data_IF_508170632027
#
_entry.id   IF_508170632027
#
_cell.length_a   1.000
_cell.length_b   1.000
_cell.length_c   1.000
_cell.angle_alpha   90.00
_cell.angle_beta   90.00
_cell.angle_gamma   90.00
#
_symmetry.space_group_name_H-M   'P 1'
#
loop_
_entity.id
_entity.type
_entity.pdbx_description
1 polymer ?
#
# COMPACT_ATOMS: atom_id res chain seq x y z
N UNK A 1 -62.13 1.45 14.87
CA UNK A 1 -62.49 3.09 15.12
C UNK A 1 -61.35 3.95 15.31
N UNK A 2 -60.76 4.54 14.67
CA UNK A 2 -60.27 5.97 15.12
C UNK A 2 -60.67 7.16 15.87
N UNK A 3 -60.11 7.70 16.98
CA UNK A 3 -59.11 8.95 16.57
C UNK A 3 -58.06 8.87 17.29
N UNK A 4 -57.14 9.96 17.50
CA UNK A 4 -57.42 11.42 16.85
C UNK A 4 -55.93 12.16 15.88
N UNK A 5 -55.54 13.00 15.34
CA UNK A 5 -54.95 13.20 14.52
C UNK A 5 -54.67 14.60 15.59
N UNK A 6 -53.24 14.69 15.92
CA UNK A 6 -52.79 16.17 16.51
C UNK A 6 -51.74 17.16 15.43
N UNK A 7 -52.27 18.11 15.47
CA UNK A 7 -51.54 18.76 14.45
C UNK A 7 -50.97 19.56 14.92
N UNK A 8 -49.53 19.95 15.06
CA UNK A 8 -48.52 20.84 15.50
C UNK A 8 -48.03 21.87 14.44
N UNK A 9 -48.57 23.30 14.34
CA UNK A 9 -48.38 23.84 13.78
C UNK A 9 -46.80 24.70 13.69
N UNK A 10 -45.89 24.32 12.51
CA UNK A 10 -44.15 25.47 12.62
C UNK A 10 -44.92 26.30 12.03
N UNK A 11 -45.01 27.09 12.87
CA UNK A 11 -44.89 28.97 12.19
C UNK A 11 -43.33 28.90 12.39
N UNK A 12 -42.70 29.65 11.13
CA UNK A 12 -41.13 29.82 11.44
C UNK A 12 -41.46 31.16 10.32
N UNK A 13 -41.40 32.42 11.00
CA UNK A 13 -41.70 33.24 10.45
C UNK A 13 -39.99 33.68 9.24
N UNK A 14 -40.63 34.54 7.68
CA UNK A 14 -39.47 34.82 7.34
C UNK A 14 -39.42 36.13 7.56
N UNK A 15 -37.62 36.69 8.22
CA UNK A 15 -37.66 38.16 8.61
C UNK A 15 -35.84 38.00 7.29
N UNK A 16 -36.25 38.64 6.46
CA UNK A 16 -35.54 38.76 5.18
C UNK A 16 -35.31 40.74 5.53
N UNK A 17 -33.61 40.74 5.48
CA UNK A 17 -32.95 41.81 6.00
C UNK A 17 -32.62 42.34 4.51
N UNK A 18 -32.22 43.84 4.28
CA UNK A 18 -31.79 44.41 3.04
C UNK A 18 -30.28 44.46 2.72
N UNK A 19 -29.50 43.89 1.57
CA UNK A 19 -28.46 44.78 1.07
C UNK A 19 -28.33 46.03 1.05
N UNK A 20 -27.05 46.50 1.64
CA UNK A 20 -26.42 47.79 1.91
C UNK A 20 -25.27 47.68 1.02
N UNK A 21 -25.67 48.19 -0.67
CA UNK A 21 -23.99 48.03 -0.99
C UNK A 21 -23.51 49.12 -1.15
N UNK A 22 -22.08 49.36 -0.71
CA UNK A 22 -21.13 50.47 0.08
C UNK A 22 -19.71 50.60 -0.97
N UNK A 23 -20.01 51.00 -2.04
CA UNK A 23 -18.70 51.46 -2.85
C UNK A 23 -17.81 53.07 -2.80
N UNK A 24 -16.43 52.26 -1.87
CA UNK A 24 -15.87 53.35 -1.53
C UNK A 24 -14.10 53.21 -2.12
N UNK A 25 -14.32 53.26 -2.95
CA UNK A 25 -12.87 53.48 -3.69
C UNK A 25 -11.67 54.44 -3.05
N UNK A 26 -10.74 54.06 -2.74
CA UNK A 26 -9.57 54.81 -1.79
C UNK A 26 -8.16 54.31 -3.01
N UNK A 27 -7.62 54.76 -3.34
CA UNK A 27 -6.27 54.69 -4.19
C UNK A 27 -5.12 55.10 -2.95
N UNK A 28 -4.40 54.35 -2.77
CA UNK A 28 -3.35 55.00 -1.66
C UNK A 28 -2.14 54.07 -2.18
N UNK A 29 -1.00 54.58 -1.83
CA UNK A 29 0.30 54.67 -2.65
C UNK A 29 1.34 52.84 -2.64
N UNK A 30 2.30 53.02 -3.69
CA UNK A 30 2.93 51.92 -3.37
C UNK A 30 3.74 52.30 -2.11
N UNK A 31 4.34 50.96 -1.39
CA UNK A 31 4.88 50.82 -0.40
C UNK A 31 6.27 49.37 -1.30
N UNK A 32 7.49 49.61 -1.27
CA UNK A 32 8.63 48.48 -1.33
C UNK A 32 8.57 48.06 0.09
N UNK A 33 8.32 46.69 -0.07
CA UNK A 33 8.82 45.96 1.27
C UNK A 33 9.54 44.64 0.57
N UNK A 34 11.04 44.84 0.38
CA UNK A 34 11.30 43.16 0.34
C UNK A 34 11.29 42.33 1.35
N UNK A 35 10.23 42.32 1.88
CA UNK A 35 10.07 40.70 3.04
C UNK A 35 10.29 39.76 2.37
N UNK A 36 11.74 39.33 3.19
CA UNK A 36 12.54 38.36 3.13
C UNK A 36 11.42 37.37 3.36
N UNK A 37 11.53 36.65 2.19
CA UNK A 37 10.42 35.34 2.13
C UNK A 37 11.19 33.71 1.64
N UNK A 38 11.97 33.51 2.78
CA UNK A 38 12.65 32.30 2.58
C UNK A 38 11.21 30.91 3.09
N UNK A 39 11.18 30.88 2.06
CA UNK A 39 9.54 29.52 1.92
C UNK A 39 10.10 28.77 2.18
N UNK A 40 10.55 27.89 3.12
CA UNK A 40 10.57 26.47 3.36
C UNK A 40 9.81 25.34 3.01
N UNK A 41 10.33 24.79 2.29
CA UNK A 41 9.72 23.51 1.73
C UNK A 41 8.38 23.54 0.07
N UNK A 42 9.01 23.85 -0.81
CA UNK A 42 9.02 23.34 -2.09
C UNK A 42 8.52 22.14 -2.50
N UNK A 43 8.06 21.26 -1.97
CA UNK A 43 7.72 20.14 -2.62
C UNK A 43 8.37 19.71 -3.79
N UNK A 44 9.50 18.49 -4.50
CA UNK A 44 10.16 18.11 -5.38
C UNK A 44 8.84 18.26 -5.99
N UNK A 45 8.66 18.34 -7.60
CA UNK A 45 7.64 17.62 -8.07
C UNK A 45 7.67 16.16 -8.85
N UNK A 46 6.84 15.69 -8.42
CA UNK A 46 7.08 14.11 -8.59
C UNK A 46 7.37 13.23 -7.39
N UNK A 47 7.70 13.74 -6.14
CA UNK A 47 7.61 13.26 -4.58
C UNK A 47 6.63 13.33 -3.62
N UNK A 48 6.35 12.51 -2.52
CA UNK A 48 5.75 12.69 -1.82
C UNK A 48 6.22 13.02 -0.20
N UNK A 49 5.87 12.96 0.55
CA UNK A 49 5.91 12.53 1.94
C UNK A 49 5.25 10.91 2.55
N UNK A 50 5.95 10.26 3.08
CA UNK A 50 5.79 8.80 3.57
C UNK A 50 5.24 8.95 5.29
N UNK A 51 4.67 8.14 5.93
CA UNK A 51 4.50 7.97 7.52
C UNK A 51 4.64 6.22 7.70
N UNK A 52 5.39 6.39 7.99
CA UNK A 52 5.71 4.81 8.40
C UNK A 52 6.18 4.48 10.26
N UNK A 53 4.56 4.91 10.89
CA UNK A 53 4.65 4.91 12.34
C UNK A 53 5.50 3.27 12.65
N UNK A 54 5.81 3.70 14.08
CA UNK A 54 6.38 2.12 15.22
C UNK A 54 5.35 1.27 14.95
N UNK A 55 5.61 -0.35 15.40
CA UNK A 55 4.63 -1.45 15.48
C UNK A 55 5.62 -2.79 15.86
N UNK A 56 5.62 -2.44 17.19
CA UNK A 56 6.53 -3.18 17.91
C UNK A 56 7.50 -3.31 17.55
N UNK A 57 8.58 -4.29 17.57
CA UNK A 57 10.15 -5.06 17.39
C UNK A 57 9.84 -5.61 16.31
N UNK A 58 10.77 -5.33 15.26
CA UNK A 58 11.29 -5.68 14.15
C UNK A 58 11.21 -7.59 14.09
N UNK A 59 10.64 -8.17 13.23
CA UNK A 59 11.17 -9.79 12.74
C UNK A 59 12.71 -10.01 12.39
N UNK A 60 12.87 -8.97 11.88
CA UNK A 60 14.83 -8.67 11.98
C UNK A 60 15.55 -7.66 11.83
N UNK A 61 16.24 -7.16 12.48
CA UNK A 61 16.59 -6.15 12.55
C UNK A 61 16.74 -5.04 11.10
N UNK A 62 16.03 -4.16 10.92
CA UNK A 62 16.34 -2.74 9.89
C UNK A 62 15.96 -1.70 10.08
N UNK A 63 16.21 -0.59 9.83
CA UNK A 63 15.65 0.95 9.78
C UNK A 63 14.66 0.92 8.98
N UNK A 64 13.46 1.86 9.39
CA UNK A 64 12.32 2.54 8.96
C UNK A 64 13.07 3.17 7.60
N UNK A 65 12.36 3.20 6.54
CA UNK A 65 13.05 4.13 5.45
C UNK A 65 12.46 5.33 5.49
N UNK A 66 13.61 6.15 4.53
CA UNK A 66 13.12 7.77 4.34
C UNK A 66 11.36 8.46 4.32
N UNK A 67 11.35 9.44 4.72
CA UNK A 67 9.83 9.75 4.72
C UNK A 67 9.51 11.00 4.23
N UNK A 68 10.73 11.51 3.93
CA UNK A 68 10.28 12.88 2.94
C UNK A 68 10.89 12.73 1.63
N UNK A 69 10.73 13.71 0.38
CA UNK A 69 10.88 13.49 -0.52
C UNK A 69 10.78 12.09 -1.60
N UNK A 70 10.26 11.13 -1.13
CA UNK A 70 9.54 9.87 -1.47
C UNK A 70 9.56 10.14 -2.87
N UNK A 71 10.48 9.12 -4.27
CA UNK A 71 9.81 9.17 -5.24
C UNK A 71 7.98 8.99 -5.87
N UNK A 72 7.36 9.57 -6.07
CA UNK A 72 6.45 9.30 -6.85
C UNK A 72 5.93 9.00 -8.23
N UNK A 73 7.18 8.68 -9.06
CA UNK A 73 6.82 8.64 -10.56
C UNK A 73 7.93 7.42 -10.92
N UNK A 74 7.40 7.41 -11.97
CA UNK A 74 8.50 5.89 -12.65
C UNK A 74 7.97 4.54 -11.88
N UNK A 75 9.08 3.87 -12.32
CA UNK A 75 8.85 2.66 -11.84
C UNK A 75 10.50 1.81 -11.34
N UNK A 76 10.12 0.56 -10.15
CA UNK A 76 11.47 0.19 -9.84
C UNK A 76 11.49 -1.70 -10.38
N UNK A 77 12.68 -1.97 -10.77
CA UNK A 77 12.58 -3.64 -11.33
C UNK A 77 13.10 -4.09 -9.87
N UNK A 78 12.21 -5.11 -9.42
CA UNK A 78 12.62 -5.86 -8.13
C UNK A 78 12.80 -7.48 -8.80
N UNK A 79 13.59 -8.47 -8.47
CA UNK A 79 13.78 -9.79 -8.40
C UNK A 79 13.81 -10.50 -7.54
N UNK A 80 13.14 -11.15 -7.40
CA UNK A 80 12.98 -12.51 -5.96
C UNK A 80 13.72 -13.52 -6.59
N UNK A 81 14.67 -14.02 -6.32
CA UNK A 81 14.89 -15.02 -6.36
C UNK A 81 14.71 -16.41 -5.65
N UNK A 82 13.70 -16.87 -6.16
CA UNK A 82 13.29 -18.41 -5.16
C UNK A 82 13.85 -19.04 -5.86
N UNK A 83 13.97 -20.86 -4.72
CA UNK A 83 14.60 -21.76 -4.73
C UNK A 83 14.14 -22.57 -6.01
N UNK A 84 12.38 -21.89 -6.40
CA UNK A 84 11.67 -22.72 -7.30
C UNK A 84 12.09 -21.81 -8.67
N UNK A 85 12.80 -20.69 -8.78
CA UNK A 85 13.18 -20.14 -10.15
C UNK A 85 13.34 -18.42 -9.80
N UNK A 86 13.42 -17.47 -10.61
CA UNK A 86 13.45 -16.03 -10.58
C UNK A 86 12.09 -15.20 -11.11
N UNK A 87 11.40 -14.47 -10.08
CA UNK A 87 10.68 -14.01 -10.03
C UNK A 87 10.35 -12.22 -10.32
N UNK A 88 10.19 -11.66 -11.27
CA UNK A 88 10.54 -10.26 -11.81
C UNK A 88 9.30 -9.28 -11.67
N UNK A 89 9.78 -8.37 -10.73
CA UNK A 89 8.38 -7.56 -10.58
C UNK A 89 9.19 -6.11 -10.99
N UNK A 90 7.86 -5.15 -11.64
CA UNK A 90 7.78 -4.04 -12.14
C UNK A 90 6.86 -3.15 -10.98
N UNK A 91 7.92 -2.67 -10.06
CA UNK A 91 6.90 -1.89 -9.26
C UNK A 91 6.53 -0.53 -9.17
N UNK A 92 5.41 0.41 -8.81
CA UNK A 92 4.88 1.42 -9.32
C UNK A 92 4.46 2.27 -8.46
N UNK A 93 6.01 3.20 -8.43
CA UNK A 93 5.93 4.44 -7.51
C UNK A 93 4.21 5.23 -8.08
N UNK A 94 3.66 5.57 -8.85
CA UNK A 94 2.47 6.35 -9.30
C UNK A 94 1.58 5.45 -8.53
N UNK A 95 1.54 4.31 -8.39
CA UNK A 95 0.30 3.72 -7.83
C UNK A 95 0.59 3.58 -6.63
N UNK A 96 1.73 3.50 -5.52
CA UNK A 96 1.86 2.96 -4.35
C UNK A 96 3.28 3.55 -3.69
N UNK A 97 3.39 4.84 -3.94
CA UNK A 97 5.03 5.33 -3.45
C UNK A 97 5.37 5.20 -2.31
N UNK A 98 4.71 5.06 -0.88
CA UNK A 98 5.07 4.16 0.32
C UNK A 98 5.15 3.30 -0.04
N UNK A 99 4.70 2.44 -0.25
CA UNK A 99 4.46 0.75 -0.74
C UNK A 99 5.96 0.68 -1.19
N UNK A 100 6.31 1.62 -2.10
CA UNK A 100 6.82 0.89 -3.51
C UNK A 100 8.90 1.15 -2.53
N UNK A 101 8.58 2.48 -1.95
CA UNK A 101 9.80 2.87 -0.94
C UNK A 101 9.96 2.04 0.13
N UNK A 102 9.08 1.82 0.74
CA UNK A 102 9.20 0.24 2.33
C UNK A 102 9.74 -0.79 1.76
N UNK A 103 9.23 -1.87 0.73
CA UNK A 103 9.87 -2.85 -0.23
C UNK A 103 11.10 -2.50 -0.42
N UNK A 104 11.49 -1.13 -1.08
CA UNK A 104 13.19 -1.20 -1.21
C UNK A 104 13.81 -1.19 -0.54
N UNK A 105 13.84 -0.22 0.49
CA UNK A 105 14.50 -0.06 1.53
C UNK A 105 14.67 -1.49 1.99
N UNK A 106 13.74 -2.46 2.45
CA UNK A 106 13.59 -3.64 3.36
C UNK A 106 14.76 -3.92 2.26
N UNK A 107 14.24 -4.65 0.85
CA UNK A 107 15.41 -5.30 -0.32
C UNK A 107 16.90 -5.12 0.08
N UNK A 108 16.87 -3.82 0.09
CA UNK A 108 18.51 -3.26 0.40
C UNK A 108 18.81 -3.77 1.65
N UNK A 109 18.19 -3.96 2.62
CA UNK A 109 18.93 -4.25 4.24
C UNK A 109 18.97 -5.72 3.89
N UNK A 110 18.68 -6.39 2.85
CA UNK A 110 18.49 -7.57 2.68
C UNK A 110 17.29 -8.30 3.94
N UNK A 111 16.82 -7.74 4.07
CA UNK A 111 15.47 -8.47 5.31
C UNK A 111 14.40 -9.59 4.87
N UNK A 112 14.25 -9.10 3.41
CA UNK A 112 13.81 -10.67 2.77
C UNK A 112 14.95 -11.74 2.76
N UNK A 113 15.99 -11.67 2.55
CA UNK A 113 16.35 -12.90 2.24
C UNK A 113 16.62 -13.66 3.44
N UNK A 114 16.90 -15.29 2.58
CA UNK A 114 16.09 -16.40 3.34
C UNK A 114 15.14 -16.84 3.79
N UNK A 115 14.32 -16.03 3.12
CA UNK A 115 12.70 -16.25 3.99
C UNK A 115 11.63 -16.97 3.17
N UNK A 116 11.04 -17.25 3.57
CA UNK A 116 10.24 -18.36 3.16
C UNK A 116 8.70 -17.61 2.93
N UNK A 117 7.91 -18.02 1.12
CA UNK A 117 6.40 -17.47 1.30
C UNK A 117 5.82 -18.85 2.35
N UNK A 118 5.37 -18.47 3.36
CA UNK A 118 4.39 -18.97 4.48
C UNK A 118 3.24 -19.42 3.87
N UNK A 119 2.54 -19.00 2.94
CA UNK A 119 1.22 -18.98 3.08
C UNK A 119 1.02 -18.88 1.33
N UNK A 120 0.22 -20.19 1.06
CA UNK A 120 -0.45 -20.67 -0.45
C UNK A 120 -1.71 -20.50 -0.22
N UNK A 121 -2.72 -20.14 -1.26
CA UNK A 121 -4.23 -20.43 -1.27
C UNK A 121 -4.51 -20.85 -2.47
N UNK A 122 -5.12 -21.61 -3.03
CA UNK A 122 -5.76 -22.38 -4.34
C UNK A 122 -6.65 -22.69 -4.40
N UNK A 123 -7.97 -22.46 -3.78
CA UNK A 123 -9.45 -22.79 -4.02
C UNK A 123 -9.83 -21.41 -3.83
N UNK A 124 -9.47 -20.29 -3.92
CA UNK A 124 -10.34 -18.86 -3.72
C UNK A 124 -9.79 -17.81 -4.37
N UNK A 125 -8.51 -17.36 -3.67
CA UNK A 125 -8.03 -16.00 -3.50
C UNK A 125 -6.74 -16.34 -4.49
N UNK A 126 -5.91 -17.45 -4.36
CA UNK A 126 -4.94 -17.79 -6.03
C UNK A 126 -3.49 -16.97 -5.74
N UNK A 127 -3.52 -16.57 -4.07
CA UNK A 127 -1.91 -16.26 -3.78
C UNK A 127 -1.13 -16.95 -3.11
N UNK A 128 -0.09 -16.39 -3.46
CA UNK A 128 1.48 -16.79 -2.58
C UNK A 128 1.89 -16.00 -1.53
N UNK A 129 1.63 -15.93 -0.34
CA UNK A 129 2.40 -15.21 0.42
C UNK A 129 3.35 -14.82 0.82
N UNK A 130 4.48 -14.07 1.29
CA UNK A 130 5.78 -13.88 1.56
C UNK A 130 6.12 -12.69 2.15
N UNK A 131 7.35 -12.38 3.21
CA UNK A 131 7.87 -11.16 3.49
C UNK A 131 7.73 -11.29 4.91
N UNK A 132 7.55 -12.79 5.54
CA UNK A 132 7.72 -12.66 7.40
C UNK A 132 9.02 -13.44 7.29
N UNK A 133 9.77 -12.53 8.22
CA UNK A 133 10.75 -14.13 8.16
C UNK A 133 10.96 -14.73 9.37
N UNK A 134 10.02 -14.51 10.21
CA UNK A 134 9.13 -15.69 11.27
C UNK A 134 8.55 -16.69 10.51
N UNK A 135 8.01 -16.72 9.39
CA UNK A 135 7.68 -17.55 8.52
C UNK A 135 5.58 -17.66 9.55
N UNK A 136 5.88 -16.57 10.69
CA UNK A 136 4.51 -17.29 11.14
C UNK A 136 2.73 -16.29 10.96
N UNK A 137 3.14 -15.52 9.91
CA UNK A 137 2.42 -14.94 8.81
C UNK A 137 2.21 -13.74 10.15
N UNK A 138 2.93 -13.24 11.49
CA UNK A 138 2.67 -12.28 12.46
C UNK A 138 3.44 -11.46 12.28
N UNK A 139 4.94 -11.21 11.69
CA UNK A 139 6.00 -10.64 11.78
C UNK A 139 5.54 -9.36 11.13
N UNK A 140 7.01 -8.58 11.14
CA UNK A 140 6.78 -7.30 9.92
C UNK A 140 7.59 -6.25 10.57
N UNK A 141 8.41 -4.82 9.79
CA UNK A 141 9.42 -4.65 10.56
C UNK A 141 9.54 -3.64 10.95
N UNK A 142 8.75 -3.95 12.15
CA UNK A 142 8.51 -3.08 13.51
C UNK A 142 8.12 -1.62 13.17
N UNK A 143 7.12 -1.83 12.12
CA UNK A 143 6.38 -0.50 11.88
C UNK A 143 5.33 -0.33 10.35
N UNK A 144 4.77 -0.19 10.27
CA UNK A 144 3.18 -0.14 9.59
C UNK A 144 3.72 0.74 8.69
N UNK A 145 2.75 0.45 7.23
CA UNK A 145 2.63 1.61 6.35
C UNK A 145 1.13 1.85 5.49
N UNK A 146 0.80 2.92 5.02
CA UNK A 146 -0.49 3.31 4.73
C UNK A 146 -1.17 2.69 3.92
N UNK A 147 -2.66 2.29 3.74
CA UNK A 147 -3.04 1.93 2.39
C UNK A 147 -2.96 2.93 0.78
N UNK A 148 -2.73 2.65 -0.16
CA UNK A 148 -2.31 3.39 -1.35
C UNK A 148 -3.28 2.58 -2.32
N UNK A 149 -4.71 2.44 -1.72
CA UNK A 149 -5.37 1.78 -2.65
C UNK A 149 -7.09 2.24 -3.16
N UNK A 150 -7.07 2.43 -4.05
CA UNK A 150 -8.64 2.86 -4.93
C UNK A 150 -9.61 1.89 -4.60
N UNK A 151 -11.25 2.14 -5.05
CA UNK A 151 -12.55 1.10 -5.17
C UNK A 151 -12.61 0.48 -6.35
N UNK A 152 -11.65 0.91 -7.19
CA UNK A 152 -11.66 0.32 -8.69
C UNK A 152 -10.55 -0.79 -8.72
N UNK A 153 -9.74 -0.86 -7.98
CA UNK A 153 -8.36 -1.92 -8.07
C UNK A 153 -9.14 -2.85 -8.21
N UNK A 154 -8.67 -4.01 -8.82
CA UNK A 154 -8.94 -5.73 -9.03
C UNK A 154 -7.61 -6.15 -8.90
N UNK A 155 -7.15 -7.71 -8.91
CA UNK A 155 -6.76 -8.21 -8.29
C UNK A 155 -6.41 -9.66 -9.56
N UNK A 156 -5.82 -9.49 -11.14
CA UNK A 156 -5.90 -10.33 -11.94
C UNK A 156 -4.60 -11.08 -11.43
N UNK A 157 -4.40 -12.21 -12.25
CA UNK A 157 -2.93 -13.01 -12.20
C UNK A 157 -1.78 -12.25 -12.90
N UNK A 158 -1.05 -12.20 -12.06
CA UNK A 158 0.35 -11.17 -12.55
C UNK A 158 0.38 -10.26 -11.46
N UNK A 159 -0.78 -9.95 -10.26
CA UNK A 159 -0.35 -8.61 -9.69
C UNK A 159 0.50 -9.16 -8.54
N UNK A 160 0.79 -8.12 -7.84
CA UNK A 160 1.69 -8.31 -6.20
C UNK A 160 0.90 -7.17 -5.79
N UNK A 161 0.68 -7.40 -4.40
CA UNK A 161 -0.42 -6.87 -3.33
C UNK A 161 0.66 -6.84 -2.15
N UNK A 162 0.38 -5.80 -1.30
CA UNK A 162 0.61 -5.74 0.46
C UNK A 162 -0.55 -6.69 0.86
N UNK A 163 0.10 -7.58 1.89
CA UNK A 163 -0.86 -7.99 2.81
C UNK A 163 -0.84 -7.14 4.05
N UNK A 164 -1.97 -7.36 5.11
CA UNK A 164 -1.97 -6.14 5.82
C UNK A 164 -3.00 -6.93 7.32
N UNK A 165 -3.12 -6.46 8.27
CA UNK A 165 -4.16 -6.92 9.35
C UNK A 165 -5.56 -6.07 8.50
N UNK A 166 -6.73 -6.64 9.43
CA UNK A 166 -7.88 -6.55 9.30
C UNK A 166 -8.10 -4.97 9.53
N UNK A 167 -7.52 -4.11 10.36
CA UNK A 167 -7.32 -2.83 10.16
C UNK A 167 -6.87 -1.72 8.91
N UNK A 168 -7.42 -0.58 8.69
CA UNK A 168 -6.70 -0.27 7.85
C UNK A 168 -5.33 0.76 7.95
N UNK A 169 -4.22 0.75 6.95
CA UNK A 169 -3.01 1.67 7.24
C UNK A 169 -1.88 0.10 7.99
N UNK A 170 -2.21 -0.76 7.84
CA UNK A 170 -1.69 -2.23 8.64
C UNK A 170 -0.85 -2.65 7.62
N UNK A 171 -0.45 -2.49 6.70
CA UNK A 171 0.29 -3.12 6.17
C UNK A 171 2.34 -3.11 6.70
N UNK A 172 2.77 -3.67 6.25
CA UNK A 172 4.46 -3.97 6.88
C UNK A 172 5.27 -4.69 5.76
N UNK A 173 5.32 -5.37 6.06
CA UNK A 173 6.73 -5.99 5.00
C UNK A 173 6.18 -6.85 3.96
N UNK A 174 5.39 -8.10 4.24
CA UNK A 174 4.45 -9.08 4.00
C UNK A 174 3.72 -8.65 2.95
N UNK A 175 3.60 -9.33 1.85
CA UNK A 175 3.47 -8.99 0.29
C UNK A 175 2.86 -10.25 -0.23
N UNK A 176 1.96 -10.81 -0.96
CA UNK A 176 1.13 -11.84 -1.98
C UNK A 176 1.33 -11.32 -3.10
N UNK A 177 1.50 -12.66 -3.87
CA UNK A 177 1.93 -12.63 -5.24
C UNK A 177 0.38 -13.20 -5.80
N UNK A 178 -0.35 -12.88 -6.77
CA UNK A 178 -1.54 -13.55 -7.58
C UNK A 178 -1.09 -14.51 -8.28
N UNK A 179 -1.40 -15.97 -8.56
CA UNK A 179 -1.00 -16.57 -9.28
C UNK A 179 -2.07 -16.88 -10.44
N UNK A 180 -3.68 -16.57 -10.23
CA UNK A 180 -4.61 -16.76 -11.30
C UNK A 180 -5.86 -15.88 -10.49
N UNK A 181 -6.62 -15.88 -11.30
CA UNK A 181 -7.47 -14.29 -11.12
C UNK A 181 -8.22 -14.97 -10.14
N UNK A 182 -8.50 -13.34 -9.16
CA UNK A 182 -9.30 -13.51 -7.79
C UNK A 182 -10.19 -12.14 -7.86
N UNK A 183 -11.82 -12.65 -7.42
CA UNK A 183 -12.00 -11.41 -6.47
C UNK A 183 -11.89 -10.77 -5.29
N UNK A 184 -11.18 -10.77 -5.13
CA UNK A 184 -10.49 -9.94 -3.96
C UNK A 184 -11.08 -8.65 -3.75
N UNK A 185 -11.20 -8.30 -2.59
CA UNK A 185 -12.26 -6.77 -2.36
C UNK A 185 -10.90 -6.02 -2.60
N UNK A 186 -11.24 -4.37 -2.64
CA UNK A 186 -10.39 -3.57 -3.17
C UNK A 186 -10.16 -2.71 -1.91
N UNK A 187 -9.52 -3.56 -1.22
CA UNK A 187 -8.45 -3.15 0.66
C UNK A 187 -7.02 -3.74 0.42
N UNK A 188 -6.60 -3.76 -0.54
CA UNK A 188 -5.30 -4.03 -0.86
C UNK A 188 -4.30 -3.50 -1.67
N UNK A 189 -3.30 -2.73 -1.15
CA UNK A 189 -2.56 -1.79 -2.07
C UNK A 189 -1.52 -2.69 -3.08
N UNK A 190 -1.87 -2.64 -4.55
CA UNK A 190 -1.36 -3.43 -5.53
C UNK A 190 -0.13 -1.81 -5.88
N UNK A 191 0.93 -2.52 -5.57
CA UNK A 191 2.00 -1.80 -5.62
C UNK A 191 3.04 -2.86 -7.05
N UNK A 192 2.65 -3.60 -7.68
CA UNK A 192 3.40 -3.77 -8.51
C UNK A 192 3.31 -5.43 -9.18
N UNK A 193 3.65 -5.75 -10.50
CA UNK A 193 3.41 -6.94 -11.20
C UNK A 193 4.52 -7.70 -11.38
N UNK A 194 4.42 -8.65 -11.65
CA UNK A 194 5.42 -10.03 -12.28
C UNK A 194 5.38 -9.72 -13.28
N UNK A 195 6.25 -10.54 -14.10
CA UNK A 195 6.33 -11.30 -14.99
C UNK A 195 6.02 -12.20 -15.89
N UNK A 196 5.98 -12.74 -17.02
CA UNK A 196 5.30 -13.50 -17.39
C UNK A 196 6.09 -14.75 -16.90
N UNK A 197 7.03 -14.77 -16.98
CA UNK A 197 8.05 -15.93 -16.50
C UNK A 197 7.85 -16.47 -15.01
N UNK A 198 8.08 -15.04 -13.96
CA UNK A 198 7.88 -15.24 -12.61
C UNK A 198 6.46 -15.72 -12.64
N UNK A 199 5.06 -15.30 -13.59
CA UNK A 199 3.86 -15.52 -13.33
C UNK A 199 3.69 -17.13 -13.14
N UNK A 200 4.53 -17.87 -14.14
CA UNK A 200 4.52 -19.07 -14.53
C UNK A 200 5.54 -20.27 -13.63
N UNK A 201 6.36 -19.47 -12.91
CA UNK A 201 7.28 -19.70 -11.02
C UNK A 201 6.58 -20.53 -10.10
N UNK A 202 5.56 -19.22 -9.86
CA UNK A 202 4.71 -19.14 -9.05
C UNK A 202 3.11 -20.04 -9.19
N UNK A 203 2.93 -20.04 -10.34
CA UNK A 203 1.81 -21.00 -10.74
C UNK A 203 2.19 -22.83 -10.46
N UNK A 204 4.15 -22.94 -10.64
CA UNK A 204 4.84 -24.50 -10.60
C UNK A 204 4.71 -24.24 -9.13
N UNK A 205 4.58 -23.34 -8.02
CA UNK A 205 4.56 -23.82 -6.81
C UNK A 205 3.34 -23.98 -6.52
N UNK A 206 2.23 -23.86 -6.33
CA UNK A 206 0.75 -23.39 -6.64
C UNK A 206 0.22 -24.65 -7.19
N UNK A 207 0.98 -25.51 -8.63
CA UNK A 207 0.40 -26.65 -8.80
C UNK A 207 0.81 -28.05 -8.08
N UNK A 208 1.79 -27.64 -7.44
CA UNK A 208 2.09 -29.22 -6.15
C UNK A 208 1.23 -29.02 -5.34
N UNK A 209 0.58 -27.85 -4.52
CA UNK A 209 -0.73 -28.05 -3.83
C UNK A 209 0.16 -27.36 -2.53
N UNK A 210 -0.82 -27.21 -1.60
CA UNK A 210 -0.85 -26.91 0.21
C UNK A 210 -0.44 -27.65 0.92
N UNK A 211 0.41 -28.15 2.16
CA UNK A 211 0.62 -29.26 2.85
C UNK A 211 -0.73 -29.52 3.82
N UNK A 212 -0.82 -30.62 3.82
CA UNK A 212 -1.84 -31.09 4.23
C UNK A 212 -2.71 -30.88 6.09
N UNK A 213 -1.08 -31.00 6.60
CA UNK A 213 -0.94 -30.77 8.25
C UNK A 213 -1.19 -29.50 8.88
N UNK A 214 -1.23 -28.63 7.99
CA UNK A 214 -0.61 -27.03 8.42
C UNK A 214 -2.08 -25.91 7.35
N UNK A 215 -2.35 -26.73 6.03
CA UNK A 215 -3.53 -26.14 5.36
C UNK A 215 -3.17 -24.86 4.91
N UNK A 216 -2.06 -23.87 5.05
CA UNK A 216 -1.17 -22.88 4.72
C UNK A 216 0.32 -23.09 4.09
N UNK A 217 0.95 -23.65 3.88
CA UNK A 217 2.48 -23.63 3.90
C UNK A 217 2.09 -24.19 2.43
N UNK A 218 3.08 -24.01 1.45
CA UNK A 218 2.96 -24.48 0.04
C UNK A 218 3.89 -25.92 0.24
N UNK A 219 3.34 -26.47 -0.29
CA UNK A 219 4.26 -28.13 -0.67
C UNK A 219 5.59 -27.93 -1.45
N UNK A 220 5.74 -27.45 -1.95
CA UNK A 220 6.97 -26.64 -2.91
C UNK A 220 7.83 -25.61 -1.74
N UNK A 221 9.00 -25.80 -1.54
CA UNK A 221 9.99 -24.59 -0.92
C UNK A 221 9.76 -23.36 -1.56
N UNK A 222 8.90 -22.93 -0.73
CA UNK A 222 8.89 -21.34 -1.71
C UNK A 222 9.74 -20.24 -1.50
N UNK A 223 11.59 -20.60 -0.93
CA UNK A 223 11.87 -19.50 -0.37
C UNK A 223 12.66 -18.79 -1.04
N UNK A 224 12.73 -17.58 -0.82
CA UNK A 224 13.29 -16.15 -1.11
C UNK A 224 14.79 -16.38 -0.84
N UNK A 225 15.73 -16.61 -1.44
CA UNK A 225 16.64 -16.68 -1.19
C UNK A 225 17.71 -14.79 -1.26
N UNK A 226 17.86 -13.73 -1.81
CA UNK A 226 17.93 -12.25 -1.96
C UNK A 226 16.47 -11.80 -3.07
N UNK A 227 16.33 -10.63 -2.49
CA UNK A 227 15.91 -9.79 -3.53
C UNK A 227 16.67 -8.67 -4.06
N UNK A 228 16.71 -8.89 -5.51
CA UNK A 228 17.49 -7.75 -6.17
C UNK A 228 16.97 -6.30 -6.69
N UNK A 229 17.58 -5.32 -6.58
CA UNK A 229 17.00 -4.09 -7.46
C UNK A 229 17.58 -3.83 -8.66
N UNK A 230 16.97 -3.83 -9.54
CA UNK A 230 17.61 -2.73 -10.98
C UNK A 230 17.46 -1.56 -11.02
#
# INVERSE_FOLDING_TARGET
MPPIYARVERVRTLTTFPVVLAAASALVLAGCADANNTNPGGSAAGTVACAYPPDGDPARAVDPPDTKDVPATGTVSATLSLTAGDVTLTLDRAKAPCTVNSFTSLAEQGYYDDTVCHRLVDYSIFILQCGDPTATGTGGPGYTIPDEVDKSVTYPAGVVAMAKRQAPNTGGSQFFLVWDDTDLPAEYTVFGTMDDAGLDVVRGIAAQGVDGDDKTSPIAEAKIQTVTLG
#
